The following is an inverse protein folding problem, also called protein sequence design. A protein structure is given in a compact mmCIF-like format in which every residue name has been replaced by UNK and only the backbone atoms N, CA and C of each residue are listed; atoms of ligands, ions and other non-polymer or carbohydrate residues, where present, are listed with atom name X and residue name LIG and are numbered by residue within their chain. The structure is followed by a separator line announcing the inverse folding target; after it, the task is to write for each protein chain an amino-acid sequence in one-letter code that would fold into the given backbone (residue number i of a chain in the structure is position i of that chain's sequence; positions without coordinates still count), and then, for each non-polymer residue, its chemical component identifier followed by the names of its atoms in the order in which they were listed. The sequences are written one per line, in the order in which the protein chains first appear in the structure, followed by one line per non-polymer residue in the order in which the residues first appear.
data_IF_657729118779
#
_entry.id   IF_657729118779
#
_cell.length_a   1.000
_cell.length_b   1.000
_cell.length_c   1.000
_cell.angle_alpha   90.00
_cell.angle_beta   90.00
_cell.angle_gamma   90.00
#
_symmetry.space_group_name_H-M   'P 1'
#
loop_
_entity.id
_entity.type
_entity.pdbx_description
1 polymer ?
#
# COMPACT_ATOMS: atom_id res chain seq x y z
N UNK A 1 -18.77 -55.07 -12.58
CA UNK A 1 -19.73 -56.02 -13.80
C UNK A 1 -20.78 -56.20 -13.50
N UNK A 2 -22.31 -55.86 -13.26
CA UNK A 2 -22.22 -54.48 -14.54
C UNK A 2 -23.54 -54.31 -14.02
N UNK A 3 -23.91 -53.33 -14.77
CA UNK A 3 -25.22 -52.46 -15.59
C UNK A 3 -26.45 -52.89 -14.98
N UNK A 4 -27.56 -52.14 -14.77
CA UNK A 4 -27.51 -50.68 -15.01
C UNK A 4 -29.86 -51.02 -14.81
N UNK A 5 -29.90 -49.68 -14.18
CA UNK A 5 -31.42 -48.93 -14.20
C UNK A 5 -32.68 -49.36 -14.52
N UNK A 6 -33.27 -48.48 -14.01
CA UNK A 6 -33.85 -47.19 -13.97
C UNK A 6 -35.34 -47.29 -13.84
N UNK A 7 -35.94 -46.50 -13.08
CA UNK A 7 -37.33 -45.51 -12.44
C UNK A 7 -36.78 -44.50 -11.32
N UNK A 8 -37.42 -43.22 -11.29
CA UNK A 8 -37.70 -42.51 -10.41
C UNK A 8 -38.31 -41.09 -11.48
N UNK A 9 -39.45 -40.60 -12.23
CA UNK A 9 -40.47 -40.03 -11.76
C UNK A 9 -39.53 -38.22 -11.50
N UNK A 10 -39.59 -37.91 -12.71
CA UNK A 10 -40.12 -36.43 -13.51
C UNK A 10 -41.16 -35.55 -12.31
N UNK A 11 -40.43 -34.10 -12.67
CA UNK A 11 -41.02 -32.93 -12.53
C UNK A 11 -40.81 -31.87 -11.12
N UNK A 12 -39.88 -30.67 -11.43
CA UNK A 12 -40.87 -29.32 -11.81
C UNK A 12 -40.62 -28.21 -12.61
N UNK A 13 -40.66 -27.36 -13.28
CA UNK A 13 -40.28 -26.68 -14.25
C UNK A 13 -40.72 -25.33 -14.04
N UNK A 14 -39.48 -24.41 -14.47
CA UNK A 14 -40.12 -22.63 -14.72
C UNK A 14 -39.32 -21.90 -13.40
N UNK A 15 -38.78 -20.96 -14.20
CA UNK A 15 -38.30 -19.37 -14.12
C UNK A 15 -37.37 -18.84 -13.42
N UNK A 16 -36.64 -18.52 -15.36
CA UNK A 16 -35.45 -17.41 -15.17
C UNK A 16 -36.54 -16.01 -15.50
N UNK A 17 -36.89 -15.08 -14.30
CA UNK A 17 -37.02 -13.69 -14.72
C UNK A 17 -36.00 -13.16 -15.15
N UNK A 18 -36.61 -12.95 -16.39
CA UNK A 18 -35.64 -11.34 -17.29
C UNK A 18 -35.68 -9.90 -16.04
N UNK A 19 -36.27 -9.82 -15.00
CA UNK A 19 -36.70 -8.57 -14.04
C UNK A 19 -35.59 -7.95 -13.39
N UNK A 20 -34.67 -8.84 -13.01
CA UNK A 20 -33.48 -8.75 -12.04
C UNK A 20 -32.94 -7.81 -12.63
N UNK A 21 -32.12 -8.04 -14.28
CA UNK A 21 -31.15 -7.68 -14.45
C UNK A 21 -31.42 -5.79 -14.94
N UNK A 22 -32.95 -5.41 -15.12
CA UNK A 22 -33.48 -4.13 -15.52
C UNK A 22 -32.65 -2.84 -14.03
N UNK A 23 -33.26 -3.76 -12.51
CA UNK A 23 -32.73 -2.94 -11.57
C UNK A 23 -31.57 -2.74 -11.54
N UNK A 24 -30.33 -3.27 -11.70
CA UNK A 24 -29.14 -3.24 -11.00
C UNK A 24 -28.79 -1.75 -12.11
N UNK A 25 -29.49 -1.71 -13.67
CA UNK A 25 -28.80 -0.71 -14.64
C UNK A 25 -28.72 0.37 -13.89
N UNK A 26 -30.70 1.14 -13.44
CA UNK A 26 -31.15 2.28 -12.67
C UNK A 26 -30.13 2.50 -11.94
N UNK A 27 -29.95 1.57 -10.95
CA UNK A 27 -28.81 2.11 -10.03
C UNK A 27 -27.71 2.71 -9.74
N UNK A 28 -27.07 2.14 -11.15
CA UNK A 28 -25.50 2.61 -11.28
C UNK A 28 -25.85 3.86 -11.71
N UNK A 29 -26.94 4.40 -13.03
CA UNK A 29 -27.26 5.56 -13.53
C UNK A 29 -27.51 6.53 -12.43
N UNK A 30 -28.37 6.53 -11.66
CA UNK A 30 -28.87 7.48 -10.27
C UNK A 30 -27.46 8.27 -8.94
N UNK A 31 -25.58 7.45 -9.41
CA UNK A 31 -25.13 7.57 -8.54
C UNK A 31 -24.03 8.61 -9.44
N UNK A 32 -24.47 8.64 -10.80
CA UNK A 32 -23.13 9.69 -11.56
C UNK A 32 -24.22 11.37 -11.66
N UNK A 33 -24.59 11.81 -10.53
CA UNK A 33 -25.14 13.25 -10.80
C UNK A 33 -25.38 13.67 -9.69
N UNK A 34 -24.09 13.83 -8.41
CA UNK A 34 -24.18 14.73 -7.54
C UNK A 34 -22.61 14.72 -7.12
N UNK A 35 -21.30 15.33 -7.71
CA UNK A 35 -20.11 15.84 -7.42
C UNK A 35 -20.25 17.36 -8.39
N UNK A 36 -20.58 18.24 -8.15
CA UNK A 36 -19.89 20.12 -8.56
C UNK A 36 -18.94 19.76 -7.81
N UNK A 37 -17.98 19.30 -7.59
CA UNK A 37 -16.71 20.10 -7.22
C UNK A 37 -16.04 21.09 -8.10
N UNK A 38 -15.58 22.12 -7.48
CA UNK A 38 -14.38 23.35 -7.79
C UNK A 38 -13.50 22.55 -8.43
N UNK A 39 -12.95 23.49 -9.42
CA UNK A 39 -11.29 23.60 -9.90
C UNK A 39 -10.07 23.59 -8.91
N UNK A 40 -9.14 22.28 -8.89
CA UNK A 40 -8.37 22.70 -7.61
C UNK A 40 -7.33 24.26 -8.57
N UNK A 41 -6.71 24.74 -8.04
CA UNK A 41 -5.71 25.57 -8.29
C UNK A 41 -4.32 24.88 -8.96
N UNK A 42 -4.20 25.20 -10.23
CA UNK A 42 -2.93 24.95 -11.41
C UNK A 42 -1.28 24.62 -10.25
N UNK A 43 -1.68 22.98 -10.34
CA UNK A 43 -0.36 23.26 -10.75
C UNK A 43 1.24 23.44 -11.45
N UNK A 44 1.85 23.89 -11.73
CA UNK A 44 2.45 23.73 -12.85
C UNK A 44 3.00 22.70 -13.49
N UNK A 45 2.31 22.18 -14.78
CA UNK A 45 3.48 21.12 -15.30
C UNK A 45 4.70 21.34 -15.50
N UNK A 46 5.47 20.38 -15.00
CA UNK A 46 6.63 20.84 -15.16
C UNK A 46 7.17 19.89 -17.02
N UNK A 47 7.30 20.65 -17.88
CA UNK A 47 6.81 20.07 -19.19
C UNK A 47 8.27 19.41 -19.15
N UNK A 48 8.89 18.48 -20.09
CA UNK A 48 10.12 17.41 -19.85
C UNK A 48 11.02 18.30 -20.35
N UNK A 49 12.33 17.82 -19.36
CA UNK A 49 13.49 18.64 -20.56
C UNK A 49 14.28 17.48 -21.07
N UNK A 50 14.07 17.11 -22.25
CA UNK A 50 15.45 16.55 -22.67
C UNK A 50 16.47 16.04 -22.49
N UNK A 51 17.32 15.40 -22.25
CA UNK A 51 18.50 15.00 -21.66
C UNK A 51 19.46 14.96 -22.72
N UNK A 52 20.31 16.48 -23.05
CA UNK A 52 21.21 16.51 -23.70
C UNK A 52 23.29 15.73 -22.83
N UNK A 53 22.96 14.74 -23.08
CA UNK A 53 24.29 13.94 -22.47
C UNK A 53 25.18 15.31 -23.02
N UNK A 54 25.78 15.48 -21.66
CA UNK A 54 27.32 16.39 -21.65
C UNK A 54 27.49 17.02 -20.34
N UNK A 55 28.56 15.93 -20.00
CA UNK A 55 29.18 16.04 -18.73
C UNK A 55 29.69 17.25 -18.33
N UNK A 56 29.19 17.74 -17.45
CA UNK A 56 29.54 18.95 -16.31
C UNK A 56 28.81 18.17 -14.97
N UNK A 57 29.86 18.07 -13.94
CA UNK A 57 29.71 17.71 -12.45
C UNK A 57 29.31 19.15 -12.02
N UNK A 58 27.98 19.65 -11.86
CA UNK A 58 27.83 20.36 -11.43
C UNK A 58 26.94 19.31 -9.71
N UNK A 59 27.87 19.57 -8.92
CA UNK A 59 27.28 19.62 -7.49
C UNK A 59 26.30 21.03 -7.42
N UNK A 60 25.23 20.73 -8.07
CA UNK A 60 24.06 21.81 -7.29
C UNK A 60 24.11 21.65 -6.06
N UNK A 61 25.10 22.78 -5.51
CA UNK A 61 24.91 23.54 -3.82
C UNK A 61 23.65 24.05 -3.29
N UNK A 62 22.88 22.70 -3.28
CA UNK A 62 21.50 22.92 -2.92
C UNK A 62 21.71 23.68 -1.40
N UNK A 63 21.26 24.98 -1.70
CA UNK A 63 21.39 26.30 -0.80
C UNK A 63 20.33 26.06 0.33
N UNK A 64 21.30 25.51 1.63
CA UNK A 64 20.69 24.96 2.83
C UNK A 64 19.67 25.95 3.77
N UNK A 65 19.68 26.76 3.27
CA UNK A 65 18.75 28.33 3.84
C UNK A 65 17.38 27.96 3.29
N UNK A 66 16.85 27.44 2.30
CA UNK A 66 15.80 28.02 1.47
C UNK A 66 14.87 26.76 2.23
N UNK A 67 14.94 25.51 2.38
CA UNK A 67 13.95 24.18 2.16
C UNK A 67 13.93 24.14 3.24
N UNK A 68 13.53 24.16 4.41
CA UNK A 68 13.07 24.30 5.70
C UNK A 68 11.77 24.90 5.81
N UNK A 69 11.07 25.37 4.75
CA UNK A 69 10.08 25.76 5.11
C UNK A 69 8.87 25.02 4.56
N UNK A 70 8.80 23.76 3.49
CA UNK A 70 8.43 22.91 3.75
C UNK A 70 7.13 22.17 4.91
N UNK A 71 8.40 22.04 5.55
CA UNK A 71 8.47 21.22 7.15
C UNK A 71 7.68 22.17 8.23
N UNK A 72 6.67 22.79 8.18
CA UNK A 72 5.88 23.98 9.34
C UNK A 72 5.73 23.57 10.65
N UNK A 73 6.13 21.92 10.95
CA UNK A 73 5.78 21.66 12.06
C UNK A 73 7.24 20.93 12.84
N UNK A 74 7.81 21.38 13.95
CA UNK A 74 8.67 20.35 14.38
C UNK A 74 8.50 18.58 14.69
N UNK A 75 9.09 18.14 13.77
CA UNK A 75 9.13 16.39 14.15
C UNK A 75 9.48 16.23 15.52
N UNK A 76 10.52 17.26 16.47
CA UNK A 76 10.48 16.43 18.13
C UNK A 76 9.37 16.39 18.68
N UNK A 77 8.89 17.89 18.79
CA UNK A 77 7.83 18.33 19.53
C UNK A 77 6.29 16.93 18.88
N UNK A 78 6.15 17.15 17.59
CA UNK A 78 4.96 16.26 16.79
C UNK A 78 5.01 14.64 17.24
N UNK A 79 6.16 14.13 17.90
CA UNK A 79 6.56 12.88 18.34
C UNK A 79 6.04 12.48 19.57
N UNK A 80 5.73 13.68 20.83
CA UNK A 80 6.01 13.80 21.96
C UNK A 80 4.33 14.11 22.26
N UNK A 81 3.69 14.83 21.43
CA UNK A 81 2.29 15.81 21.67
C UNK A 81 1.18 14.45 21.55
N UNK A 82 0.29 14.32 22.64
CA UNK A 82 -0.65 13.73 23.14
C UNK A 82 -2.05 13.50 22.88
N UNK A 83 -2.38 14.67 21.32
CA UNK A 83 -3.38 14.97 20.97
C UNK A 83 -2.99 13.87 19.65
N UNK A 84 -1.98 13.22 19.47
CA UNK A 84 -1.87 12.13 18.76
C UNK A 84 -1.21 10.82 19.52
N UNK A 85 -2.08 10.30 20.34
CA UNK A 85 -2.43 9.59 21.31
C UNK A 85 -3.69 8.74 20.98
N UNK A 86 -3.75 7.67 20.12
CA UNK A 86 -5.07 7.45 19.58
C UNK A 86 -5.46 5.68 20.32
N UNK A 87 -5.59 5.47 21.45
CA UNK A 87 -5.83 4.02 22.48
C UNK A 87 -6.25 3.36 21.60
N UNK A 88 -7.41 3.39 21.05
CA UNK A 88 -8.35 2.61 20.00
C UNK A 88 -8.11 2.87 18.69
N UNK A 89 -7.49 3.40 18.19
CA UNK A 89 -6.99 3.24 16.84
C UNK A 89 -6.48 2.42 15.86
N UNK A 90 -5.78 1.76 16.61
CA UNK A 90 -4.91 0.46 16.03
C UNK A 90 -5.47 -0.89 17.36
N UNK A 91 -6.07 -1.58 16.46
CA UNK A 91 -6.05 -3.20 16.92
C UNK A 91 -5.52 -4.26 17.33
N UNK A 92 -4.96 -4.75 18.59
CA UNK A 92 -4.05 -5.78 18.34
C UNK A 92 -4.75 -7.24 18.07
N UNK A 93 -3.95 -7.79 17.92
CA UNK A 93 -4.68 -9.07 17.21
C UNK A 93 -3.39 -10.17 17.50
N UNK A 94 -3.88 -11.56 18.01
CA UNK A 94 -3.36 -12.77 18.44
C UNK A 94 -2.66 -13.13 17.04
N UNK A 95 -1.85 -13.68 16.83
CA UNK A 95 -1.24 -14.81 15.23
C UNK A 95 -0.67 -15.65 15.73
N UNK A 96 -0.79 -16.12 16.83
CA UNK A 96 -0.59 -17.56 17.12
C UNK A 96 -1.17 -18.41 16.29
N UNK A 97 -0.20 -19.51 15.83
CA UNK A 97 -0.32 -20.59 15.26
C UNK A 97 -1.69 -21.20 15.86
N UNK A 98 -1.75 -21.83 17.12
CA UNK A 98 -2.41 -22.58 17.53
C UNK A 98 -3.98 -21.96 17.50
N UNK A 99 -4.40 -20.82 18.05
CA UNK A 99 -4.82 -19.68 18.11
C UNK A 99 -4.86 -18.49 17.45
N UNK A 100 -5.26 -18.49 16.39
CA UNK A 100 -5.22 -17.03 15.20
C UNK A 100 -6.31 -16.78 15.07
N UNK A 101 -6.59 -15.32 15.28
CA UNK A 101 -7.66 -14.49 15.75
C UNK A 101 -7.70 -13.49 13.90
N UNK A 102 -6.90 -13.69 13.71
CA UNK A 102 -6.56 -13.23 12.12
C UNK A 102 -6.85 -14.47 11.00
N UNK A 103 -7.80 -14.50 10.83
CA UNK A 103 -8.48 -15.53 9.35
C UNK A 103 -9.28 -14.93 8.63
N UNK A 104 -9.77 -15.59 7.96
CA UNK A 104 -10.57 -15.58 6.33
C UNK A 104 -11.94 -14.79 7.15
N UNK A 105 -12.88 -15.52 8.13
CA UNK A 105 -14.02 -15.39 8.63
C UNK A 105 -14.04 -13.57 9.31
N UNK A 106 -12.85 -13.44 10.23
CA UNK A 106 -12.31 -12.37 11.01
C UNK A 106 -12.62 -11.92 10.11
N UNK A 107 -11.90 -11.58 8.83
CA UNK A 107 -11.74 -10.59 7.42
C UNK A 107 -12.85 -10.14 6.67
N UNK A 108 -13.82 -11.12 6.58
CA UNK A 108 -15.69 -11.07 6.58
C UNK A 108 -16.02 -10.11 7.01
N UNK A 109 -16.27 -10.62 8.53
CA UNK A 109 -16.87 -9.99 9.17
C UNK A 109 -17.03 -8.68 9.49
N UNK A 110 -15.34 -8.41 9.86
CA UNK A 110 -14.78 -6.92 10.56
C UNK A 110 -14.48 -5.75 9.40
N UNK A 111 -14.12 -6.74 7.90
CA UNK A 111 -13.49 -5.58 6.64
C UNK A 111 -12.35 -5.05 6.55
N UNK A 112 -11.43 -5.06 7.11
CA UNK A 112 -10.13 -4.64 7.82
C UNK A 112 -10.24 -3.17 8.36
N UNK A 113 -11.31 -2.52 8.62
CA UNK A 113 -11.97 -1.30 8.57
C UNK A 113 -10.73 -0.43 9.37
N UNK A 114 -9.93 -1.29 10.69
CA UNK A 114 -9.24 -0.51 11.75
C UNK A 114 -7.59 -1.21 10.94
N UNK A 115 -6.67 -0.60 11.44
CA UNK A 115 -5.45 -0.90 11.60
C UNK A 115 -5.41 -1.61 12.60
N UNK A 116 -4.29 -2.88 11.73
CA UNK A 116 -4.12 -4.41 13.01
C UNK A 116 -2.19 -4.49 13.49
N UNK A 117 -2.49 -4.57 14.51
CA UNK A 117 -0.97 -4.04 14.99
C UNK A 117 -0.81 -6.34 15.59
N UNK A 118 0.01 -6.59 14.95
CA UNK A 118 0.42 -7.89 15.43
C UNK A 118 1.65 -7.81 16.13
N UNK A 119 1.54 -8.31 17.48
CA UNK A 119 3.01 -8.68 18.41
C UNK A 119 3.47 -9.61 18.53
N UNK A 120 2.84 -11.04 17.85
CA UNK A 120 3.75 -12.31 18.15
C UNK A 120 4.69 -12.11 16.85
N UNK A 121 5.58 -12.94 17.02
CA UNK A 121 6.51 -13.59 16.25
C UNK A 121 6.11 -13.45 14.90
N UNK A 122 6.60 -12.80 13.27
CA UNK A 122 6.15 -12.97 11.49
C UNK A 122 5.74 -14.48 11.36
N UNK A 123 6.82 -15.37 12.01
CA UNK A 123 6.13 -16.71 11.70
C UNK A 123 5.14 -17.26 12.09
N UNK A 124 4.42 -16.36 13.33
CA UNK A 124 3.27 -16.90 13.67
C UNK A 124 2.14 -17.04 12.90
N UNK A 125 1.66 -15.42 11.86
CA UNK A 125 1.20 -15.13 11.08
C UNK A 125 1.39 -16.04 9.42
N UNK A 126 2.54 -17.16 9.72
CA UNK A 126 3.01 -18.00 8.45
C UNK A 126 4.03 -17.48 7.34
N UNK A 127 4.28 -15.99 8.10
CA UNK A 127 5.57 -15.19 6.77
C UNK A 127 6.80 -15.87 7.36
N UNK A 128 7.46 -15.94 6.20
CA UNK A 128 9.43 -16.16 6.34
C UNK A 128 10.10 -14.73 6.41
N UNK A 129 10.81 -14.36 7.26
CA UNK A 129 11.48 -12.79 6.88
C UNK A 129 13.33 -13.80 7.39
N UNK A 130 13.95 -13.33 6.31
CA UNK A 130 15.41 -13.27 7.17
C UNK A 130 15.56 -13.40 8.40
N UNK A 131 16.79 -14.20 9.32
CA UNK A 131 17.33 -14.32 10.04
C UNK A 131 17.36 -12.54 11.13
N UNK A 132 16.62 -12.61 12.21
CA UNK A 132 17.10 -11.36 12.84
C UNK A 132 18.82 -10.97 12.65
N UNK A 133 18.69 -10.05 12.17
CA UNK A 133 19.90 -8.87 12.47
C UNK A 133 20.95 -9.39 11.25
N UNK A 134 20.58 -10.27 10.86
CA UNK A 134 21.15 -10.47 9.77
C UNK A 134 21.20 -10.21 8.04
N UNK A 135 19.69 -9.45 7.77
CA UNK A 135 19.48 -8.52 6.64
C UNK A 135 19.93 -7.58 6.51
N UNK A 136 20.80 -7.04 5.49
CA UNK A 136 21.22 -5.97 5.22
C UNK A 136 21.48 -4.94 3.70
N UNK A 137 21.25 -3.63 4.07
CA UNK A 137 21.11 -2.85 2.39
C UNK A 137 22.30 -3.89 1.58
N UNK A 138 23.16 -4.37 2.17
CA UNK A 138 24.39 -5.03 1.11
C UNK A 138 23.85 -6.73 0.70
N UNK A 139 22.72 -6.84 1.89
CA UNK A 139 22.16 -8.32 1.24
C UNK A 139 20.96 -8.35 0.35
N UNK A 140 20.50 -6.94 0.46
CA UNK A 140 19.10 -6.78 -0.84
C UNK A 140 20.08 -6.76 -2.10
N UNK A 141 21.24 -6.24 -2.04
CA UNK A 141 21.94 -5.28 -3.55
C UNK A 141 22.20 -6.81 -4.15
N UNK A 142 23.31 -8.14 -3.34
CA UNK A 142 23.13 -8.99 -3.57
C UNK A 142 22.68 -9.92 -4.51
N UNK A 143 21.16 -9.93 -3.46
CA UNK A 143 19.53 -10.67 -4.12
C UNK A 143 19.29 -10.08 -5.35
N UNK A 144 19.25 -8.84 -5.45
CA UNK A 144 18.42 -8.35 -6.84
C UNK A 144 19.18 -7.63 -7.71
N UNK A 145 20.62 -7.52 -7.35
CA UNK A 145 21.36 -6.93 -8.24
C UNK A 145 21.34 -5.31 -8.23
N UNK A 146 22.33 -4.54 -9.07
CA UNK A 146 22.83 -3.02 -9.49
C UNK A 146 21.27 -2.93 -10.12
N UNK A 147 20.54 -1.81 -9.66
CA UNK A 147 19.46 -1.41 -10.16
C UNK A 147 19.15 -0.18 -9.88
N UNK A 148 18.33 0.62 -11.12
CA UNK A 148 18.06 1.71 -10.09
C UNK A 148 17.15 1.76 -9.28
N UNK A 149 16.70 2.71 -7.94
CA UNK A 149 15.78 3.03 -7.09
C UNK A 149 15.26 4.62 -7.36
N UNK A 150 14.25 4.26 -6.43
CA UNK A 150 13.36 5.56 -6.21
C UNK A 150 13.77 5.81 -4.83
N UNK A 151 14.27 7.11 -4.39
CA UNK A 151 14.73 7.58 -3.08
C UNK A 151 14.40 8.74 -3.20
N UNK A 152 12.97 9.39 -1.78
CA UNK A 152 12.40 10.31 -1.22
C UNK A 152 13.79 11.27 -0.79
N UNK A 153 13.73 12.62 -1.04
CA UNK A 153 14.49 13.74 -0.36
C UNK A 153 14.04 14.31 0.94
N UNK A 154 14.21 13.39 1.97
CA UNK A 154 13.45 13.56 3.30
C UNK A 154 13.27 15.18 3.23
N UNK A 155 14.06 16.38 3.22
CA UNK A 155 13.97 17.66 3.28
C UNK A 155 12.58 18.15 2.65
N UNK A 156 13.14 17.84 0.99
CA UNK A 156 12.05 18.34 -0.03
C UNK A 156 11.03 17.67 -0.56
N UNK A 157 10.90 16.38 0.16
CA UNK A 157 10.21 15.75 0.19
C UNK A 157 9.83 15.69 -1.97
N UNK A 158 10.60 15.72 -2.36
CA UNK A 158 11.18 15.39 -4.05
C UNK A 158 11.49 14.10 -3.84
N UNK A 159 11.06 13.56 -5.48
CA UNK A 159 11.39 12.07 -5.70
C UNK A 159 12.86 12.26 -6.75
N UNK A 160 13.93 11.40 -6.25
CA UNK A 160 15.10 11.37 -6.79
C UNK A 160 15.26 9.57 -7.33
N UNK A 161 15.97 9.50 -8.21
CA UNK A 161 16.60 7.90 -8.84
C UNK A 161 17.75 7.86 -8.96
N UNK A 162 18.63 6.79 -8.13
CA UNK A 162 19.76 6.36 -8.62
C UNK A 162 19.80 5.02 -8.17
N UNK A 163 21.30 4.54 -8.43
CA UNK A 163 21.49 2.82 -8.17
C UNK A 163 21.62 2.90 -7.10
N UNK A 164 20.94 1.31 -6.76
CA UNK A 164 20.98 0.65 -5.58
C UNK A 164 22.11 0.82 -4.60
N UNK A 165 23.56 0.43 -5.77
CA UNK A 165 24.91 0.37 -4.82
C UNK A 165 24.86 1.83 -4.56
N UNK A 166 24.99 2.71 -4.71
CA UNK A 166 24.88 4.42 -4.46
C UNK A 166 24.46 4.10 -3.20
N UNK A 167 22.94 3.84 -3.29
CA UNK A 167 22.14 4.00 -1.79
C UNK A 167 22.82 3.33 -0.95
N UNK A 168 23.11 2.18 -0.93
CA UNK A 168 23.84 1.26 -0.09
C UNK A 168 24.89 1.89 0.33
N UNK A 169 25.63 2.26 -0.85
CA UNK A 169 27.00 3.31 0.39
C UNK A 169 26.28 4.97 0.74
N UNK A 170 25.23 5.29 0.54
CA UNK A 170 24.94 6.21 1.55
C UNK A 170 23.93 5.77 2.49
N UNK A 171 23.35 4.45 2.73
CA UNK A 171 22.67 4.07 3.75
C UNK A 171 23.73 3.71 4.91
N UNK A 172 24.96 3.11 4.77
CA UNK A 172 26.25 2.83 5.35
C UNK A 172 27.22 3.37 6.34
#
# INVERSE_FOLDING_TARGET
LDESSSSAEEWFSSGESAEDADFLEQEVANKRKKSTAKPAKDFPDREGQEINDDDEDEEEEEEDGVLNTLWTYDLAEMRVKKEFEFPDFVREINASVFFSDFTVEYVREHGLEEPLLFKDSVSALGMKMPSDGTLTAQCVLKAVGDCEVEVVGVMTQSSRRMMLRDFVRYYE
#
